data_IF_613315655970
#
_entry.id   IF_613315655970
#
_cell.length_a   1.000
_cell.length_b   1.000
_cell.length_c   1.000
_cell.angle_alpha   90.00
_cell.angle_beta   90.00
_cell.angle_gamma   90.00
#
_symmetry.space_group_name_H-M   'P 1'
#
loop_
_entity.id
_entity.type
_entity.pdbx_description
1 polymer ?
#
# COMPACT_ATOMS: atom_id res chain seq x y z
N UNK A 1 -21.91 -4.84 -1.90
CA UNK A 1 -21.21 -4.22 -1.61
C UNK A 1 -19.96 -3.85 -3.16
N UNK A 2 -19.68 -4.77 -4.07
CA UNK A 2 -19.18 -4.44 -5.17
C UNK A 2 -20.02 -3.58 -6.18
N UNK A 3 -21.21 -3.91 -6.43
CA UNK A 3 -22.38 -3.06 -7.28
C UNK A 3 -22.15 -1.81 -7.08
N UNK A 4 -21.98 -1.40 -5.85
CA UNK A 4 -22.04 0.05 -5.36
C UNK A 4 -20.58 1.03 -5.66
N UNK A 5 -19.72 -0.05 -5.73
CA UNK A 5 -18.58 0.66 -5.58
C UNK A 5 -18.20 0.84 -7.60
N UNK A 6 -18.91 -0.43 -8.25
CA UNK A 6 -18.88 -0.19 -9.59
C UNK A 6 -19.91 0.78 -10.09
N UNK A 7 -20.91 1.88 -9.50
CA UNK A 7 -21.52 2.96 -9.81
C UNK A 7 -21.23 4.13 -9.38
N UNK A 8 -20.35 3.84 -8.39
CA UNK A 8 -20.13 5.68 -7.27
C UNK A 8 -19.34 6.29 -8.22
N UNK A 9 -18.41 6.04 -9.21
CA UNK A 9 -17.70 6.77 -9.86
C UNK A 9 -18.79 7.83 -11.32
N UNK A 10 -19.46 6.90 -11.19
CA UNK A 10 -20.91 8.13 -11.84
C UNK A 10 -21.11 9.07 -11.41
N UNK A 11 -21.31 9.70 -9.84
CA UNK A 11 -21.71 10.13 -9.13
C UNK A 11 -20.43 10.53 -8.27
N UNK A 12 -19.81 10.20 -8.18
CA UNK A 12 -18.40 10.95 -7.41
C UNK A 12 -17.35 11.16 -8.43
N UNK A 13 -16.31 12.02 -8.16
CA UNK A 13 -15.23 12.05 -8.93
C UNK A 13 -13.93 11.14 -8.76
N UNK A 14 -13.99 10.18 -10.03
CA UNK A 14 -13.33 8.87 -9.82
C UNK A 14 -11.89 8.93 -9.36
N UNK A 15 -10.87 10.24 -9.37
CA UNK A 15 -9.79 10.54 -8.74
C UNK A 15 -9.80 9.99 -7.19
N UNK A 16 -10.92 11.04 -6.68
CA UNK A 16 -11.10 10.73 -4.93
C UNK A 16 -11.66 9.69 -4.55
N UNK A 17 -12.35 8.75 -5.34
CA UNK A 17 -12.52 7.63 -5.20
C UNK A 17 -11.36 6.56 -4.88
N UNK A 18 -10.69 6.37 -6.13
CA UNK A 18 -9.39 5.89 -6.14
C UNK A 18 -8.58 6.13 -5.09
N UNK A 19 -8.36 7.73 -4.53
CA UNK A 19 -7.77 7.34 -3.04
C UNK A 19 -8.34 6.73 -2.04
N UNK A 20 -9.67 6.96 -2.02
CA UNK A 20 -10.43 6.85 -0.99
C UNK A 20 -10.55 5.02 -0.86
N UNK A 21 -10.23 4.05 -1.88
CA UNK A 21 -10.23 2.62 -2.08
C UNK A 21 -8.54 2.10 -1.33
N UNK A 22 -7.53 3.26 -1.95
CA UNK A 22 -6.75 2.88 -1.41
C UNK A 22 -6.04 3.48 0.37
N UNK A 23 -7.08 4.48 0.59
CA UNK A 23 -6.98 4.62 2.20
C UNK A 23 -7.56 3.63 2.92
N UNK A 24 -8.82 2.91 2.17
CA UNK A 24 -9.67 2.11 2.31
C UNK A 24 -8.70 0.48 3.03
N UNK A 25 -7.97 0.44 2.09
CA UNK A 25 -7.23 -0.69 1.47
C UNK A 25 -5.77 -0.65 3.20
N UNK A 26 -5.61 0.32 3.05
CA UNK A 26 -4.63 0.81 4.56
C UNK A 26 -5.05 0.72 5.72
N UNK A 27 -6.47 1.00 6.01
CA UNK A 27 -7.33 0.97 6.90
C UNK A 27 -7.40 -0.74 7.55
N UNK A 28 -7.96 -1.28 6.40
CA UNK A 28 -7.81 -2.26 6.85
C UNK A 28 -6.55 -3.42 7.16
N UNK A 29 -5.59 -2.93 6.98
CA UNK A 29 -4.26 -3.57 7.02
C UNK A 29 -3.88 -3.05 8.68
N UNK A 30 -4.22 -1.94 8.97
CA UNK A 30 -4.22 -1.14 10.35
C UNK A 30 -5.48 -2.04 11.12
N UNK A 31 -6.23 -2.52 10.53
CA UNK A 31 -7.32 -3.27 11.54
C UNK A 31 -6.35 -4.85 12.03
N UNK A 32 -5.88 -5.34 11.09
CA UNK A 32 -5.45 -6.49 10.89
C UNK A 32 -4.66 -6.54 12.28
N UNK A 33 -3.59 -5.66 12.43
CA UNK A 33 -3.07 -5.36 13.31
C UNK A 33 -3.43 -5.04 14.76
N UNK A 34 -4.18 -4.01 14.94
CA UNK A 34 -4.75 -3.42 15.95
C UNK A 34 -6.26 -3.93 16.22
N UNK A 35 -6.73 -4.67 15.65
CA UNK A 35 -8.15 -5.14 15.90
C UNK A 35 -8.08 -6.60 15.85
N UNK A 36 -7.59 -7.27 15.03
CA UNK A 36 -7.03 -8.48 15.50
C UNK A 36 -6.06 -9.42 16.35
N UNK A 37 -4.57 -8.72 16.22
CA UNK A 37 -3.24 -9.33 17.07
C UNK A 37 -3.22 -7.91 18.43
N UNK A 38 -4.13 -7.63 18.52
CA UNK A 38 -3.77 -6.41 19.74
C UNK A 38 -2.63 -5.62 19.78
N UNK A 39 -1.82 -5.52 18.19
CA UNK A 39 -0.67 -4.63 18.36
C UNK A 39 -0.59 -3.34 17.48
N UNK A 40 -0.45 -1.99 18.31
CA UNK A 40 -1.02 -0.73 18.23
C UNK A 40 0.27 -0.62 17.26
N UNK A 41 0.35 -0.36 15.91
CA UNK A 41 1.72 0.10 14.75
C UNK A 41 1.81 1.51 14.37
N UNK A 42 1.85 2.13 14.99
CA UNK A 42 2.45 3.58 14.04
C UNK A 42 3.27 3.64 12.92
N UNK A 43 3.76 2.67 12.27
CA UNK A 43 4.51 2.10 11.31
C UNK A 43 4.00 2.30 9.98
N UNK A 44 2.88 1.81 9.53
CA UNK A 44 2.22 1.60 8.43
C UNK A 44 2.49 1.97 7.51
N UNK A 45 2.58 3.63 7.49
CA UNK A 45 3.33 5.18 6.54
C UNK A 45 4.40 4.82 6.03
N UNK A 46 5.26 3.63 6.74
CA UNK A 46 6.62 3.67 5.99
C UNK A 46 6.60 2.75 4.72
N UNK A 47 5.51 1.47 5.30
CA UNK A 47 5.48 0.46 4.28
C UNK A 47 4.49 0.99 2.62
N UNK A 48 3.65 1.87 3.26
CA UNK A 48 2.62 2.83 1.99
C UNK A 48 3.74 3.73 1.03
N UNK A 49 5.00 4.19 1.62
CA UNK A 49 5.28 5.18 1.27
C UNK A 49 6.65 4.75 0.45
N UNK A 50 7.40 3.65 1.12
CA UNK A 50 8.36 2.95 0.27
C UNK A 50 7.87 2.44 -1.04
N UNK A 51 6.36 1.69 -1.09
CA UNK A 51 5.91 1.23 -1.28
C UNK A 51 5.78 1.98 -3.08
N UNK A 52 5.28 3.12 -2.78
CA UNK A 52 4.88 4.45 -3.46
C UNK A 52 5.87 4.85 -4.10
N UNK A 53 7.01 5.23 -3.23
CA UNK A 53 8.82 5.38 -3.69
C UNK A 53 8.68 4.52 -4.90
N UNK A 54 8.96 3.49 -4.40
CA UNK A 54 9.83 1.88 -5.33
C UNK A 54 9.06 2.00 -6.81
N UNK A 55 7.40 1.91 -6.63
CA UNK A 55 6.67 1.63 -7.90
C UNK A 55 6.78 3.18 -8.89
N UNK A 56 6.68 3.88 -8.25
CA UNK A 56 6.85 5.14 -9.01
C UNK A 56 8.45 5.55 -9.84
N UNK A 57 9.10 5.38 -9.09
CA UNK A 57 10.49 5.28 -9.68
C UNK A 57 10.82 4.03 -10.55
N UNK A 58 10.33 3.02 -10.01
CA UNK A 58 10.60 1.97 -11.25
C UNK A 58 9.89 2.15 -12.56
N UNK A 59 8.56 3.13 -12.26
CA UNK A 59 7.66 3.09 -13.32
C UNK A 59 8.26 4.61 -14.14
N UNK A 60 9.09 5.33 -13.17
CA UNK A 60 9.18 6.48 -14.12
C UNK A 60 10.99 6.45 -14.53
N UNK A 61 11.70 6.05 -14.15
CA UNK A 61 12.88 5.52 -14.50
C UNK A 61 13.60 4.37 -15.02
N UNK A 62 12.64 3.60 -14.45
CA UNK A 62 13.09 2.20 -15.21
C UNK A 62 12.53 2.01 -16.26
N UNK A 63 11.40 2.70 -17.08
CA UNK A 63 10.23 2.52 -17.77
C UNK A 63 9.79 0.87 -17.75
N UNK A 64 9.94 0.43 -16.53
CA UNK A 64 9.06 -1.01 -16.71
C UNK A 64 7.52 -0.67 -16.87
N UNK A 65 7.27 -1.36 -17.07
CA UNK A 65 5.42 -1.97 -17.15
C UNK A 65 4.58 -1.69 -15.82
N UNK A 66 3.40 -1.06 -15.62
CA UNK A 66 3.02 -0.70 -14.53
C UNK A 66 3.15 -1.75 -13.52
N UNK A 67 2.54 -3.05 -14.32
CA UNK A 67 2.47 -4.51 -13.62
C UNK A 67 4.00 -5.23 -13.01
N UNK A 68 4.95 -4.45 -13.65
CA UNK A 68 6.26 -4.90 -12.63
C UNK A 68 6.88 -3.97 -11.99
N UNK A 69 6.62 -2.21 -12.00
CA UNK A 69 6.53 -1.29 -11.13
C UNK A 69 5.68 -1.29 -9.66
N UNK A 70 4.29 -2.31 -9.83
CA UNK A 70 3.53 -2.71 -8.94
C UNK A 70 4.10 -3.67 -7.53
N UNK A 71 4.67 -4.83 -8.56
CA UNK A 71 5.05 -5.73 -8.05
C UNK A 71 6.41 -5.13 -7.26
N UNK A 72 7.27 -4.65 -8.05
CA UNK A 72 8.81 -4.25 -7.03
C UNK A 72 8.48 -2.99 -5.98
N UNK A 73 7.43 -2.73 -6.25
CA UNK A 73 7.14 -2.00 -4.93
C UNK A 73 6.21 -2.81 -3.24
N UNK A 74 5.41 -3.73 -4.14
CA UNK A 74 4.91 -4.55 -3.27
C UNK A 74 6.23 -5.32 -2.63
N UNK A 75 7.15 -5.80 -2.88
CA UNK A 75 8.20 -6.77 -3.18
C UNK A 75 9.11 -5.99 -1.93
N UNK A 76 9.26 -4.31 -2.00
CA UNK A 76 10.26 -3.92 -1.11
C UNK A 76 9.27 -3.76 -0.15
N UNK A 77 8.11 -3.44 -0.33
CA UNK A 77 7.08 -3.19 1.07
C UNK A 77 7.03 -4.90 2.36
N UNK A 78 7.22 -5.09 0.91
CA UNK A 78 7.26 -6.95 2.05
C UNK A 78 8.81 -6.94 2.53
N UNK A 79 9.88 -7.10 2.09
CA UNK A 79 10.81 -6.91 2.76
C UNK A 79 11.20 -6.13 3.59
N UNK A 80 10.85 -5.09 3.92
CA UNK A 80 11.13 -4.04 4.59
C UNK A 80 10.02 -4.36 6.21
N UNK A 81 9.04 -4.85 5.51
CA UNK A 81 8.02 -5.35 6.37
C UNK A 81 8.95 -6.65 7.05
N UNK A 82 9.29 -7.35 6.32
CA UNK A 82 10.24 -8.57 7.31
C UNK A 82 11.36 -8.12 8.23
N UNK A 83 11.94 -7.27 7.98
CA UNK A 83 13.12 -6.27 8.64
C UNK A 83 12.72 -5.54 9.59
N UNK A 84 11.97 -5.29 9.43
CA UNK A 84 10.78 -4.36 10.61
C UNK A 84 10.32 -5.52 11.43
N UNK A 85 9.57 -6.31 11.20
CA UNK A 85 8.66 -7.21 11.73
C UNK A 85 9.53 -7.71 12.84
N UNK A 86 10.87 -8.62 12.08
CA UNK A 86 12.29 -9.46 13.05
C UNK A 86 12.29 -8.36 14.22
N UNK A 87 12.88 -6.92 14.05
CA UNK A 87 12.96 -5.87 15.25
C UNK A 87 11.85 -5.98 16.55
N UNK A 88 10.50 -5.70 15.75
CA UNK A 88 9.49 -5.16 16.39
C UNK A 88 8.71 -6.16 17.23
N UNK A 89 8.33 -7.25 16.40
CA UNK A 89 7.56 -8.97 17.48
C UNK A 89 8.48 -8.73 18.42
N UNK A 90 9.51 -8.40 18.88
CA UNK A 90 10.11 -8.79 20.30
C UNK A 90 9.94 -8.18 21.50
N UNK A 91 8.72 -7.08 21.19
CA UNK A 91 8.39 -5.93 22.12
C UNK A 91 6.70 -5.95 22.03
N UNK A 92 6.14 -5.65 23.06
CA UNK A 92 4.86 -5.61 23.12
C UNK A 92 4.09 -4.17 23.33
N UNK A 93 2.90 -4.39 23.24
CA UNK A 93 2.32 -3.07 24.05
C UNK A 93 2.79 -1.43 23.97
N UNK A 94 3.18 -0.74 24.54
CA UNK A 94 3.75 0.72 23.92
C UNK A 94 4.98 0.61 22.98
N UNK A 95 5.89 -0.24 23.76
CA UNK A 95 7.17 -0.71 23.37
C UNK A 95 7.15 -1.13 22.05
N UNK A 96 6.03 -1.77 21.27
CA UNK A 96 5.95 -2.05 19.92
C UNK A 96 5.77 -0.78 19.28
N UNK A 97 4.85 -0.09 19.50
CA UNK A 97 4.28 1.05 19.21
C UNK A 97 5.40 2.48 18.58
N UNK A 98 6.03 2.38 20.15
CA UNK A 98 7.12 3.57 20.27
C UNK A 98 8.19 2.43 19.24
N UNK A 99 8.43 1.65 18.77
CA UNK A 99 9.36 0.99 17.73
C UNK A 99 9.27 1.20 16.72
N UNK A 100 7.83 0.97 16.23
CA UNK A 100 7.36 1.31 14.84
C UNK A 100 7.35 2.58 14.27
N UNK A 101 7.09 3.37 15.43
CA UNK A 101 7.28 4.88 14.88
C UNK A 101 8.53 5.47 14.99
N UNK A 102 9.37 5.09 15.55
CA UNK A 102 11.17 5.36 15.58
C UNK A 102 11.37 4.52 14.11
N UNK A 103 11.59 3.51 13.97
CA UNK A 103 11.80 2.87 12.46
C UNK A 103 10.75 3.38 11.40
N UNK A 104 9.55 4.04 11.55
CA UNK A 104 9.02 4.82 10.58
C UNK A 104 9.50 6.31 10.04
N UNK A 105 9.90 6.86 11.46
CA UNK A 105 10.82 8.21 11.27
C UNK A 105 12.11 8.21 10.65
N UNK A 106 13.12 7.10 11.04
CA UNK A 106 13.93 6.22 10.21
C UNK A 106 13.69 6.53 9.10
N UNK A 107 12.98 6.01 8.26
CA UNK A 107 12.83 5.40 6.89
C UNK A 107 12.45 7.04 6.09
N UNK A 108 11.51 7.89 6.83
CA UNK A 108 10.68 9.04 6.44
C UNK A 108 11.99 10.11 6.22
N UNK A 109 13.26 9.88 7.12
CA UNK A 109 13.99 11.04 6.79
C UNK A 109 15.20 10.20 5.54
N UNK A 110 15.53 8.82 6.25
CA UNK A 110 16.34 8.19 4.32
C UNK A 110 15.75 8.85 2.95
N UNK A 111 14.42 8.84 3.19
CA UNK A 111 13.72 9.11 2.04
C UNK A 111 13.50 10.43 1.87
N UNK A 112 13.43 11.49 2.67
CA UNK A 112 14.11 13.05 2.58
C UNK A 112 15.79 13.13 1.91
N UNK A 113 16.31 12.40 2.51
CA UNK A 113 17.42 12.70 2.11
C UNK A 113 18.18 11.84 0.69
N UNK A 114 17.31 11.09 0.40
CA UNK A 114 17.95 10.09 -0.98
C UNK A 114 17.25 10.95 -2.10
N UNK A 115 18.35 11.05 -3.11
CA UNK A 115 18.20 11.94 -4.14
C UNK A 115 16.92 11.29 -5.19
N UNK A 116 16.54 9.72 -5.04
CA UNK A 116 15.86 9.11 -6.13
C UNK A 116 14.29 9.34 -5.66
N UNK A 117 13.83 9.42 -4.53
CA UNK A 117 12.74 10.01 -3.92
C UNK A 117 12.55 11.54 -4.25
N UNK A 118 13.13 12.53 -4.67
CA UNK A 118 12.92 14.10 -5.14
C UNK A 118 12.35 14.31 -3.48
N UNK A 119 12.62 13.64 -2.37
CA UNK A 119 12.45 14.64 -0.40
C UNK A 119 10.86 15.04 -1.08
N UNK A 120 11.02 16.28 -0.52
CA UNK A 120 9.69 16.66 -0.01
C UNK A 120 8.91 17.36 -1.62
N UNK A 121 9.24 16.99 -2.54
CA UNK A 121 8.49 17.08 -3.52
C UNK A 121 7.85 16.05 -4.18
N UNK A 122 8.32 14.76 -4.07
CA UNK A 122 8.35 13.54 -4.28
C UNK A 122 8.19 12.90 -5.96
N UNK A 123 7.81 12.30 -6.42
CA UNK A 123 7.95 11.62 -7.45
C UNK A 123 6.65 12.29 -8.27
N UNK A 124 6.79 12.99 -9.55
CA UNK A 124 5.43 13.61 -9.88
C UNK A 124 5.54 12.56 -11.52
N UNK A 125 4.23 12.93 -11.84
CA UNK A 125 3.92 12.94 -13.27
C UNK A 125 4.32 11.52 -13.60
N UNK A 126 4.08 10.16 -12.87
CA UNK A 126 4.38 8.77 -13.32
C UNK A 126 3.78 8.41 -14.33
N UNK A 127 4.00 7.76 -15.42
CA UNK A 127 4.05 7.78 -16.85
C UNK A 127 2.56 6.76 -16.57
N UNK A 128 1.64 6.84 -17.14
CA UNK A 128 0.30 5.83 -17.31
C UNK A 128 0.06 5.06 -18.50
N UNK A 129 1.33 3.84 -18.48
CA UNK A 129 1.57 3.15 -19.46
C UNK A 129 -0.06 2.31 -19.82
N UNK A 130 0.18 1.11 -21.03
CA UNK A 130 -0.56 0.05 -20.93
C UNK A 130 0.00 -1.41 -19.67
N UNK A 131 -1.18 -1.49 -19.28
CA UNK A 131 -1.27 -2.51 -18.60
C UNK A 131 -1.27 -3.84 -18.85
N UNK A 132 -0.40 -5.09 -18.78
CA UNK A 132 -0.47 -6.28 -19.54
C UNK A 132 -0.93 -5.88 -20.97
N UNK A 133 -0.65 -4.92 -21.63
CA UNK A 133 -0.70 -4.88 -22.94
C UNK A 133 -1.77 -4.80 -23.54
N UNK A 134 -2.65 -4.42 -22.51
CA UNK A 134 -4.43 -4.32 -23.03
C UNK A 134 -5.21 -3.29 -22.48
N UNK A 135 -4.57 -2.65 -21.34
CA UNK A 135 -5.51 -1.84 -20.84
C UNK A 135 -4.63 -0.48 -20.41
N UNK A 136 -4.98 0.08 -21.36
CA UNK A 136 -4.61 1.86 -21.48
C UNK A 136 -4.96 2.37 -20.10
N UNK A 137 -3.93 2.55 -18.73
CA UNK A 137 -4.15 3.43 -17.38
C UNK A 137 -4.31 4.74 -17.86
N UNK A 138 -4.24 5.53 -19.26
CA UNK A 138 -4.51 6.75 -19.65
C UNK A 138 -5.92 6.78 -19.21
N UNK A 139 -7.00 6.17 -19.38
CA UNK A 139 -8.17 6.20 -19.53
C UNK A 139 -8.90 5.83 -18.49
N UNK A 140 -9.51 6.75 -17.76
CA UNK A 140 -9.79 7.38 -16.25
C UNK A 140 -10.52 6.21 -15.59
N UNK A 141 -11.41 5.65 -16.46
CA UNK A 141 -13.01 4.03 -16.50
C UNK A 141 -11.69 3.23 -16.10
N UNK A 142 -10.80 3.16 -16.64
CA UNK A 142 -9.68 1.41 -17.00
C UNK A 142 -9.01 1.55 -15.58
N UNK A 143 -8.22 2.75 -15.46
CA UNK A 143 -7.35 3.46 -14.05
C UNK A 143 -8.27 2.71 -13.05
N UNK A 144 -9.36 3.58 -13.03
CA UNK A 144 -10.83 2.69 -11.61
C UNK A 144 -10.65 1.10 -11.63
N UNK A 145 -11.23 1.10 -12.45
CA UNK A 145 -11.10 -0.95 -12.81
C UNK A 145 -10.23 -1.59 -12.20
N UNK A 146 -8.97 -1.31 -12.66
CA UNK A 146 -7.87 -1.54 -11.91
C UNK A 146 -7.37 -1.24 -10.24
N UNK A 147 -8.02 0.16 -10.50
CA UNK A 147 -7.58 0.51 -8.18
C UNK A 147 -8.30 -0.38 -7.93
N UNK A 148 -10.28 -0.63 -8.40
CA UNK A 148 -10.89 -1.19 -7.58
C UNK A 148 -10.61 -2.89 -7.32
N UNK A 149 -10.49 -3.46 -8.62
CA UNK A 149 -9.74 -5.00 -8.96
C UNK A 149 -8.67 -5.35 -7.71
N UNK A 150 -7.37 -4.16 -7.63
CA UNK A 150 -6.47 -4.51 -6.56
C UNK A 150 -6.97 -4.57 -4.92
N UNK A 151 -8.19 -3.51 -5.24
CA UNK A 151 -8.61 -3.39 -3.69
C UNK A 151 -9.50 -4.62 -2.96
N UNK A 152 -10.31 -4.55 -4.32
CA UNK A 152 -10.84 -6.20 -3.86
C UNK A 152 -10.18 -7.13 -3.64
N UNK A 153 -9.62 -7.08 -4.19
CA UNK A 153 -7.60 -8.90 -4.14
C UNK A 153 -7.65 -8.76 -3.03
N UNK A 154 -7.38 -7.40 -2.38
CA UNK A 154 -6.24 -6.96 -1.22
C UNK A 154 -7.66 -7.12 -0.01
N UNK A 155 -8.35 -6.92 -0.48
CA UNK A 155 -9.62 -7.03 0.89
C UNK A 155 -9.88 -8.26 0.76
N UNK A 156 -9.75 -9.40 -0.07
CA UNK A 156 -10.48 -10.69 -0.15
C UNK A 156 -8.97 -11.44 0.80
N UNK A 157 -8.02 -10.95 0.23
CA UNK A 157 -6.85 -11.67 0.70
C UNK A 157 -6.98 -11.48 2.41
N UNK A 158 -7.11 -10.13 3.07
CA UNK A 158 -7.40 -9.92 4.30
C UNK A 158 -8.34 -10.72 4.94
N UNK A 159 -9.88 -10.36 4.42
CA UNK A 159 -10.69 -10.96 4.93
C UNK A 159 -10.39 -12.88 5.02
N UNK A 160 -9.91 -13.48 4.04
CA UNK A 160 -9.44 -14.52 3.73
C UNK A 160 -8.66 -15.08 5.06
N UNK A 161 -7.41 -14.25 5.20
CA UNK A 161 -6.68 -14.15 6.11
C UNK A 161 -7.19 -14.46 7.67
N UNK A 162 -8.13 -13.50 7.84
CA UNK A 162 -8.59 -13.59 9.03
C UNK A 162 -9.72 -14.48 9.35
N UNK A 163 -10.04 -15.09 8.02
CA UNK A 163 -11.10 -16.15 8.32
C UNK A 163 -10.38 -17.94 8.21
N UNK A 164 -8.91 -17.66 8.13
CA UNK A 164 -8.33 -18.85 8.32
C UNK A 164 -7.90 -19.27 9.56
N UNK A 165 -7.65 -20.44 9.75
CA UNK A 165 -7.13 -21.15 10.96
C UNK A 165 -5.90 -20.20 11.50
N UNK A 166 -5.10 -19.54 11.24
CA UNK A 166 -4.07 -18.33 11.40
C UNK A 166 -4.99 -17.42 12.02
N UNK A 167 -5.57 -16.45 11.28
CA UNK A 167 -6.83 -15.36 11.93
C UNK A 167 -7.21 -16.10 13.07
N UNK A 168 -7.56 -17.17 13.37
CA UNK A 168 -8.74 -17.75 14.51
C UNK A 168 -7.35 -17.73 15.76
N UNK A 169 -5.95 -17.88 15.39
CA UNK A 169 -4.93 -18.18 16.70
C UNK A 169 -4.88 -16.50 16.77
N UNK A 170 -4.72 -15.59 15.98
CA UNK A 170 -4.22 -14.30 15.97
C UNK A 170 -5.48 -13.64 17.19
N UNK A 171 -6.52 -13.88 17.05
CA UNK A 171 -7.63 -13.27 17.83
C UNK A 171 -7.65 -13.86 19.66
#
# INVERSE_FOLDING_TARGET
MVAFFVIAPFFVYPLFLMKALCFGLFACAFNLLIGYAGLLSFGHAMFLGSAGYVSAHAAKEWGVRPEAAILAGTLAAAFLGLIVGAVAIRRLGIYFAMTTLALAQMIYFFCLQAPFTHGEDGIQAVPRAVMLGVLDLGHQGVMYGVVLAIFLAGFLLVYRTIHSPFGQVLK
#
